data_IF_057697478669
#
_entry.id   IF_057697478669
#
_cell.length_a   1.000
_cell.length_b   1.000
_cell.length_c   1.000
_cell.angle_alpha   90.00
_cell.angle_beta   90.00
_cell.angle_gamma   90.00
#
_symmetry.space_group_name_H-M   'P 1'
#
loop_
_entity.id
_entity.type
_entity.pdbx_description
1 polymer ?
#
# COMPACT_ATOMS: atom_id res chain seq x y z
N UNK A 1 -5.68 4.33 54.33
CA UNK A 1 -7.28 4.62 53.87
C UNK A 1 -7.36 3.96 52.46
N UNK A 2 -8.13 2.74 52.52
CA UNK A 2 -9.01 2.16 51.21
C UNK A 2 -9.94 3.52 50.99
N UNK A 3 -9.94 3.84 49.50
CA UNK A 3 -10.90 4.58 48.66
C UNK A 3 -11.24 3.38 48.32
N UNK A 4 -13.02 3.94 48.57
CA UNK A 4 -13.41 2.34 47.84
C UNK A 4 -14.32 3.23 46.84
N UNK A 5 -14.46 3.54 45.58
CA UNK A 5 -15.35 3.69 44.55
C UNK A 5 -16.88 3.36 43.98
N UNK A 6 -17.57 3.62 43.64
CA UNK A 6 -18.94 3.03 43.30
C UNK A 6 -18.51 3.18 41.87
N UNK A 7 -19.60 2.33 40.56
CA UNK A 7 -19.71 2.33 39.18
C UNK A 7 -19.94 3.74 39.13
N UNK A 8 -20.53 4.55 39.74
CA UNK A 8 -21.39 5.79 39.72
C UNK A 8 -20.40 7.24 39.41
N UNK A 9 -19.20 7.12 40.28
CA UNK A 9 -18.34 7.55 40.91
C UNK A 9 -17.27 7.54 39.70
N UNK A 10 -16.84 6.22 39.14
CA UNK A 10 -16.01 5.64 38.02
C UNK A 10 -16.68 6.47 36.78
N UNK A 11 -18.29 5.89 36.41
CA UNK A 11 -18.42 7.09 35.01
C UNK A 11 -18.59 8.71 35.39
N UNK A 12 -18.76 8.86 36.37
CA UNK A 12 -18.99 10.37 36.61
C UNK A 12 -17.55 11.27 36.41
N UNK A 13 -16.54 10.31 36.89
CA UNK A 13 -15.12 10.71 36.34
C UNK A 13 -14.68 10.72 35.34
N UNK A 14 -14.43 9.37 34.48
CA UNK A 14 -14.83 8.94 33.74
C UNK A 14 -15.13 10.30 32.39
N UNK A 15 -16.25 10.66 32.78
CA UNK A 15 -16.92 11.97 32.02
C UNK A 15 -16.13 13.27 31.85
N UNK A 16 -15.80 13.58 33.40
CA UNK A 16 -14.59 14.82 33.52
C UNK A 16 -13.85 14.79 33.27
N UNK A 17 -12.88 13.98 32.64
CA UNK A 17 -11.86 13.67 31.78
C UNK A 17 -12.12 13.35 30.37
N UNK A 18 -13.37 13.55 29.99
CA UNK A 18 -13.60 13.05 28.48
C UNK A 18 -13.53 12.04 28.23
N UNK A 19 -13.02 10.61 28.80
CA UNK A 19 -13.03 9.47 28.50
C UNK A 19 -14.54 9.55 27.63
N UNK A 20 -14.88 8.54 26.39
CA UNK A 20 -15.83 8.03 25.79
C UNK A 20 -16.39 6.94 26.66
N UNK A 21 -18.10 7.00 26.07
CA UNK A 21 -18.93 5.85 26.85
C UNK A 21 -18.74 4.55 26.56
N UNK A 22 -17.86 4.08 25.58
CA UNK A 22 -17.41 2.32 25.39
C UNK A 22 -15.69 2.45 26.37
N UNK A 23 -15.48 3.20 26.38
CA UNK A 23 -13.92 3.56 27.20
C UNK A 23 -14.56 3.31 28.98
N UNK A 24 -15.56 3.98 29.11
CA UNK A 24 -15.92 4.03 30.95
C UNK A 24 -17.03 2.76 30.54
N UNK A 25 -17.18 2.04 29.83
CA UNK A 25 -18.55 0.99 30.67
C UNK A 25 -16.94 -0.39 29.99
N UNK A 26 -16.37 -0.20 29.18
CA UNK A 26 -15.24 -1.26 29.48
C UNK A 26 -14.07 -0.84 30.87
N UNK A 27 -14.02 0.20 31.05
CA UNK A 27 -12.86 0.22 32.54
C UNK A 27 -14.02 -0.58 33.83
N UNK A 28 -15.70 0.19 33.49
CA UNK A 28 -16.55 -0.93 35.07
C UNK A 28 -16.38 -2.17 35.12
N UNK A 29 -15.83 -2.64 33.62
CA UNK A 29 -16.62 -3.84 33.34
C UNK A 29 -14.92 -4.91 34.17
N UNK A 30 -13.66 -4.04 33.55
CA UNK A 30 -12.55 -5.03 33.85
C UNK A 30 -12.80 -4.50 35.63
N UNK A 31 -13.39 -3.33 36.69
CA UNK A 31 -13.48 -3.54 37.56
C UNK A 31 -14.01 -4.42 38.61
N UNK A 32 -15.40 -4.32 37.69
CA UNK A 32 -16.33 -5.83 38.60
C UNK A 32 -15.79 -6.95 37.89
N UNK A 33 -14.93 -7.27 36.78
CA UNK A 33 -14.48 -8.55 37.07
C UNK A 33 -13.31 -8.95 37.65
N UNK A 34 -12.66 -7.68 38.66
CA UNK A 34 -11.33 -7.70 39.31
C UNK A 34 -12.16 -7.69 41.04
N UNK A 35 -12.92 -7.56 41.03
CA UNK A 35 -13.86 -7.28 42.36
C UNK A 35 -14.34 -8.72 42.25
N UNK A 36 -14.92 -9.25 41.64
CA UNK A 36 -15.42 -10.77 41.43
C UNK A 36 -14.69 -11.67 41.63
N UNK A 37 -13.14 -11.29 41.98
CA UNK A 37 -12.21 -13.03 42.10
C UNK A 37 -12.07 -13.19 41.12
N UNK A 38 -12.50 -13.06 39.55
CA UNK A 38 -11.73 -13.64 38.08
C UNK A 38 -10.63 -13.26 37.64
N UNK A 39 -10.07 -14.40 37.45
CA UNK A 39 -8.54 -14.02 36.60
C UNK A 39 -8.51 -13.07 35.49
N UNK A 40 -7.94 -12.28 36.11
CA UNK A 40 -7.91 -10.58 34.92
C UNK A 40 -8.13 -11.05 33.47
N UNK A 41 -9.31 -10.31 33.68
CA UNK A 41 -9.96 -10.48 31.84
C UNK A 41 -8.58 -9.72 31.01
N UNK A 42 -7.73 -10.11 30.60
CA UNK A 42 -6.89 -8.86 30.05
C UNK A 42 -7.73 -8.61 28.96
N UNK A 43 -8.16 -7.16 28.97
CA UNK A 43 -8.98 -6.60 28.32
C UNK A 43 -7.61 -5.76 27.78
N UNK A 44 -7.08 -6.61 26.50
CA UNK A 44 -6.58 -5.64 25.47
C UNK A 44 -6.92 -4.43 24.88
N UNK A 45 -6.77 -3.47 25.44
CA UNK A 45 -7.84 -2.18 24.84
C UNK A 45 -8.03 -2.20 23.43
N UNK A 46 -8.97 -2.27 23.27
CA UNK A 46 -9.68 -3.12 21.78
C UNK A 46 -8.69 -2.19 20.70
N UNK A 47 -8.23 -2.86 19.90
CA UNK A 47 -7.24 -2.64 18.61
C UNK A 47 -7.87 -1.05 18.51
N UNK A 48 -7.25 0.43 18.65
CA UNK A 48 -7.73 1.73 18.71
C UNK A 48 -8.55 0.99 17.08
N UNK A 49 -9.72 1.57 17.10
CA UNK A 49 -10.58 1.31 15.64
C UNK A 49 -9.77 2.77 15.11
N UNK A 50 -9.78 2.12 13.63
CA UNK A 50 -8.27 3.38 12.64
C UNK A 50 -10.00 4.13 12.50
N UNK A 51 -10.23 4.79 13.19
CA UNK A 51 -11.42 6.09 13.08
C UNK A 51 -11.04 7.10 11.81
N UNK A 52 -12.27 6.95 10.94
CA UNK A 52 -11.67 7.89 9.90
C UNK A 52 -11.99 9.30 10.22
N UNK A 53 -10.98 9.55 10.47
CA UNK A 53 -11.22 10.83 11.24
C UNK A 53 -10.88 11.77 10.19
N UNK A 54 -11.17 12.94 10.32
CA UNK A 54 -11.12 14.06 9.19
C UNK A 54 -10.20 15.05 9.70
N UNK A 55 -9.76 14.90 10.33
CA UNK A 55 -7.92 15.82 10.30
C UNK A 55 -7.31 14.59 10.15
N UNK A 56 -7.04 13.39 9.97
CA UNK A 56 -6.34 12.65 9.40
C UNK A 56 -6.32 12.45 7.56
N UNK A 57 -7.34 12.80 7.15
CA UNK A 57 -7.87 12.95 5.87
C UNK A 57 -7.25 14.00 5.12
N UNK A 58 -7.57 15.40 6.22
CA UNK A 58 -6.62 16.71 5.88
C UNK A 58 -5.53 16.56 5.54
N UNK A 59 -4.68 16.12 6.94
CA UNK A 59 -3.52 15.93 6.34
C UNK A 59 -2.69 15.17 5.42
N UNK A 60 -3.56 13.79 5.36
CA UNK A 60 -3.10 13.13 4.18
C UNK A 60 -3.11 13.56 2.66
N UNK A 61 -4.49 14.43 2.34
CA UNK A 61 -5.00 15.08 1.41
C UNK A 61 -4.07 16.19 1.08
N UNK A 62 -3.68 17.08 2.26
CA UNK A 62 -2.71 18.25 2.19
C UNK A 62 -1.15 17.81 1.73
N UNK A 63 -0.60 16.77 2.03
CA UNK A 63 0.55 16.11 1.88
C UNK A 63 0.69 15.78 0.10
N UNK A 64 -0.23 14.88 -0.33
CA UNK A 64 -0.51 14.50 -1.83
C UNK A 64 -0.89 15.43 -2.48
N UNK A 65 -1.62 16.43 -2.18
CA UNK A 65 -2.02 17.89 -2.90
C UNK A 65 -0.33 18.58 -3.19
N UNK A 66 0.23 18.67 -2.36
CA UNK A 66 1.89 18.99 -2.22
C UNK A 66 2.63 18.43 -2.59
N UNK A 67 2.99 17.08 -3.21
CA UNK A 67 3.57 16.27 -3.54
C UNK A 67 3.09 16.22 -5.22
N UNK A 68 1.19 16.09 -5.50
CA UNK A 68 1.17 16.09 -6.74
C UNK A 68 1.40 17.45 -7.54
N UNK A 69 1.40 18.61 -6.52
CA UNK A 69 1.54 20.18 -7.31
C UNK A 69 2.83 20.63 -7.36
N UNK A 70 4.72 19.97 -6.88
CA UNK A 70 5.28 19.62 -7.62
C UNK A 70 5.65 18.80 -8.34
N UNK A 71 4.99 17.45 -8.65
CA UNK A 71 5.96 16.64 -9.37
C UNK A 71 4.64 16.74 -10.57
N UNK A 72 3.18 16.94 -10.99
CA UNK A 72 2.32 17.40 -12.01
C UNK A 72 2.54 18.47 -12.62
N UNK A 73 2.51 19.38 -11.47
CA UNK A 73 1.50 20.75 -12.11
C UNK A 73 3.20 21.89 -12.11
N UNK A 74 4.33 21.46 -11.14
CA UNK A 74 5.74 21.71 -11.78
C UNK A 74 5.94 21.84 -12.95
N UNK A 75 5.94 21.23 -14.37
CA UNK A 75 6.06 21.39 -15.29
C UNK A 75 6.11 22.42 -16.30
N UNK A 76 4.98 23.39 -16.28
CA UNK A 76 4.63 24.30 -17.11
C UNK A 76 5.72 25.77 -16.67
N UNK A 77 5.81 26.18 -15.54
CA UNK A 77 6.08 27.48 -14.97
C UNK A 77 7.65 27.12 -14.17
N UNK A 78 7.71 26.02 -13.98
CA UNK A 78 9.29 25.78 -13.47
C UNK A 78 10.21 25.64 -15.10
N UNK A 79 9.82 24.45 -15.86
CA UNK A 79 10.80 24.57 -17.29
C UNK A 79 10.98 25.96 -17.55
N UNK A 80 10.38 26.90 -17.92
CA UNK A 80 10.54 28.21 -18.33
C UNK A 80 11.51 28.88 -17.13
N UNK A 81 11.85 28.29 -15.99
CA UNK A 81 13.12 29.03 -15.56
C UNK A 81 14.00 28.41 -15.46
N UNK A 82 14.06 27.27 -16.26
CA UNK A 82 15.14 26.41 -16.07
C UNK A 82 15.45 25.84 -15.11
N UNK A 83 16.66 24.25 -15.28
CA UNK A 83 17.01 23.75 -14.52
C UNK A 83 17.59 23.91 -12.94
N UNK A 84 18.30 24.91 -13.23
CA UNK A 84 18.79 25.37 -12.03
C UNK A 84 17.88 25.97 -10.89
N UNK A 85 17.06 26.50 -11.07
CA UNK A 85 15.64 27.37 -10.41
C UNK A 85 15.11 26.22 -10.07
N UNK A 86 14.61 25.42 -10.93
CA UNK A 86 13.82 23.72 -10.37
C UNK A 86 14.95 23.23 -9.06
N UNK A 87 16.36 22.61 -9.35
CA UNK A 87 16.90 22.15 -8.48
C UNK A 87 16.79 23.16 -7.01
N UNK A 88 17.23 24.81 -7.21
CA UNK A 88 17.02 25.15 -5.92
C UNK A 88 15.67 25.38 -5.10
N UNK A 89 15.05 25.48 -5.79
CA UNK A 89 13.41 24.97 -5.11
C UNK A 89 13.10 23.75 -5.09
N UNK A 90 13.16 22.41 -5.42
CA UNK A 90 13.09 21.35 -4.47
C UNK A 90 14.32 21.20 -3.46
N UNK A 91 15.13 21.98 -3.35
CA UNK A 91 16.42 21.84 -1.97
C UNK A 91 15.40 22.57 -0.76
N UNK A 92 15.05 24.29 -1.58
CA UNK A 92 14.45 24.94 -0.32
C UNK A 92 13.50 24.10 0.43
N UNK A 93 12.21 23.59 -0.82
CA UNK A 93 11.02 22.94 -0.36
C UNK A 93 11.89 21.52 0.50
N UNK A 94 12.13 20.95 0.67
CA UNK A 94 12.94 19.48 1.12
C UNK A 94 13.33 20.18 2.32
N UNK A 95 14.33 21.29 2.50
CA UNK A 95 14.68 21.63 3.76
C UNK A 95 13.54 22.17 4.68
N UNK A 96 12.31 22.99 4.17
CA UNK A 96 11.61 23.69 4.79
C UNK A 96 10.75 22.56 5.08
N UNK A 97 10.30 21.52 4.43
CA UNK A 97 9.30 20.21 4.93
C UNK A 97 9.70 19.63 6.25
N UNK A 98 11.59 19.24 5.80
CA UNK A 98 12.42 18.21 6.54
C UNK A 98 12.12 18.88 7.78
N UNK A 99 12.92 20.29 8.45
CA UNK A 99 12.91 21.11 9.16
C UNK A 99 10.97 21.13 9.58
N UNK A 100 10.11 21.36 9.21
CA UNK A 100 9.01 21.27 10.14
C UNK A 100 8.13 19.97 10.34
N UNK A 101 8.60 18.60 9.35
CA UNK A 101 8.52 17.13 9.88
C UNK A 101 9.13 16.69 11.25
N UNK A 102 10.45 17.68 11.20
CA UNK A 102 11.86 16.59 12.28
C UNK A 102 11.13 17.61 13.80
N UNK A 103 10.50 18.82 13.36
CA UNK A 103 9.83 19.32 14.36
C UNK A 103 9.04 18.91 15.73
N UNK A 104 7.75 18.71 14.37
CA UNK A 104 6.16 17.98 14.85
C UNK A 104 6.67 16.61 15.26
N UNK A 105 7.99 15.73 14.75
CA UNK A 105 8.40 14.59 15.12
C UNK A 105 9.04 14.68 16.75
N UNK A 106 9.52 14.65 16.59
CA UNK A 106 10.56 14.72 17.91
C UNK A 106 10.40 15.95 18.55
N UNK A 107 10.03 17.08 18.60
CA UNK A 107 9.65 17.97 19.87
C UNK A 107 7.73 18.17 20.14
N UNK A 108 7.26 18.01 19.29
CA UNK A 108 5.57 17.96 19.88
C UNK A 108 5.16 16.48 19.89
N UNK A 109 5.80 15.50 19.21
CA UNK A 109 5.28 13.79 19.24
C UNK A 109 4.09 13.71 18.18
N UNK A 110 4.10 14.72 17.54
CA UNK A 110 2.96 14.45 16.34
C UNK A 110 3.35 13.29 15.22
N UNK A 111 3.15 12.70 14.98
CA UNK A 111 3.70 11.24 14.37
C UNK A 111 3.09 11.07 13.16
N UNK A 112 1.93 11.25 13.04
CA UNK A 112 1.38 11.68 11.83
C UNK A 112 1.39 12.81 11.04
N UNK A 113 0.99 14.00 10.97
CA UNK A 113 2.18 15.10 10.67
C UNK A 113 2.98 15.17 10.19
N UNK A 114 3.94 14.68 11.06
CA UNK A 114 5.67 15.33 11.14
C UNK A 114 6.18 14.06 10.02
N UNK A 115 5.84 12.97 9.85
CA UNK A 115 6.18 11.73 9.00
C UNK A 115 5.48 12.47 7.76
N UNK A 116 4.24 12.77 7.28
CA UNK A 116 4.11 13.20 6.52
C UNK A 116 4.94 14.36 5.83
N UNK A 117 4.95 15.45 6.52
CA UNK A 117 6.17 16.25 6.41
C UNK A 117 7.51 16.00 5.53
N UNK A 118 8.18 14.97 6.33
CA UNK A 118 8.90 14.19 5.58
C UNK A 118 9.01 13.36 4.75
N UNK A 119 8.01 12.64 4.50
CA UNK A 119 7.36 11.79 2.90
C UNK A 119 7.65 13.16 2.25
N UNK A 120 7.23 14.42 2.17
CA UNK A 120 7.00 15.35 1.18
C UNK A 120 8.23 15.75 0.95
N UNK A 121 9.21 16.18 1.55
CA UNK A 121 10.40 16.44 1.76
C UNK A 121 11.37 15.49 0.89
N UNK A 122 10.95 14.26 1.29
CA UNK A 122 11.89 12.80 0.52
C UNK A 122 10.98 13.14 -1.13
N UNK A 123 10.07 13.19 -1.59
CA UNK A 123 8.86 13.30 -2.51
C UNK A 123 10.27 14.37 -3.53
N UNK A 124 10.65 15.48 -2.54
CA UNK A 124 11.78 16.32 -3.79
C UNK A 124 12.56 16.20 -4.01
N UNK A 125 13.09 15.15 -3.39
CA UNK A 125 14.63 14.22 -3.73
C UNK A 125 14.72 14.31 -5.79
N UNK A 126 13.66 13.60 -6.74
CA UNK A 126 14.17 13.13 -7.67
C UNK A 126 13.34 14.65 -8.35
N UNK A 127 13.22 15.47 -8.17
CA UNK A 127 12.95 16.51 -8.86
C UNK A 127 14.32 17.55 -8.53
N UNK A 128 14.88 17.39 -7.46
CA UNK A 128 16.07 18.31 -7.23
C UNK A 128 17.19 17.49 -8.08
N UNK A 129 17.06 16.25 -8.45
CA UNK A 129 18.02 15.26 -9.19
C UNK A 129 17.78 16.02 -10.53
N UNK A 130 16.45 15.58 -11.08
CA UNK A 130 15.99 16.32 -12.37
C UNK A 130 16.53 17.35 -13.26
N UNK A 131 16.34 18.63 -11.95
CA UNK A 131 17.00 20.04 -12.25
C UNK A 131 18.58 19.89 -12.74
N UNK A 132 18.79 19.36 -11.75
CA UNK A 132 20.47 19.20 -11.82
C UNK A 132 20.91 18.49 -12.91
N UNK A 133 20.21 17.41 -13.60
CA UNK A 133 20.46 16.96 -15.00
C UNK A 133 20.19 17.84 -16.04
N UNK A 134 19.21 18.62 -16.00
CA UNK A 134 18.16 19.31 -16.84
C UNK A 134 19.98 20.84 -17.16
N UNK A 135 20.29 21.49 -15.92
CA UNK A 135 20.87 22.20 -15.95
C UNK A 135 22.11 21.80 -16.44
N UNK A 136 22.62 20.81 -16.45
CA UNK A 136 24.16 20.17 -16.34
C UNK A 136 24.09 19.07 -18.27
N UNK A 137 22.90 19.21 -18.94
CA UNK A 137 22.49 19.11 -19.81
C UNK A 137 23.11 17.12 -19.56
N UNK A 138 23.28 16.61 -19.00
CA UNK A 138 23.42 15.17 -18.29
C UNK A 138 22.42 14.40 -18.22
N UNK A 139 22.46 13.91 -19.50
CA UNK A 139 20.65 12.95 -19.72
C UNK A 139 21.02 11.19 -20.24
N UNK A 140 22.59 11.10 -20.28
CA UNK A 140 23.32 9.81 -20.73
C UNK A 140 22.45 9.54 -22.12
N UNK A 141 22.85 8.45 -22.27
CA UNK A 141 22.92 7.28 -23.87
C UNK A 141 20.94 7.57 -23.94
N UNK A 142 20.47 7.71 -23.00
CA UNK A 142 18.87 7.86 -23.23
C UNK A 142 18.37 9.04 -24.52
N UNK A 143 19.69 10.16 -24.19
CA UNK A 143 19.01 11.45 -24.45
C UNK A 143 17.92 12.27 -23.57
N UNK A 144 17.56 13.36 -23.86
CA UNK A 144 16.96 14.36 -23.24
C UNK A 144 15.34 13.63 -23.40
N UNK A 145 14.68 13.54 -21.92
CA UNK A 145 13.79 12.78 -21.72
C UNK A 145 12.39 13.40 -21.79
N UNK A 146 12.66 14.78 -22.13
CA UNK A 146 11.89 15.51 -22.24
C UNK A 146 10.74 16.10 -21.02
N UNK A 147 9.94 16.27 -20.46
CA UNK A 147 9.33 16.99 -19.48
C UNK A 147 9.39 16.51 -18.19
N UNK A 148 9.50 17.02 -17.16
CA UNK A 148 9.50 16.31 -15.91
C UNK A 148 8.32 16.06 -15.49
N UNK A 149 6.61 15.89 -16.02
CA UNK A 149 5.68 15.51 -16.24
C UNK A 149 5.96 13.84 -16.76
N UNK A 150 6.53 14.22 -17.57
CA UNK A 150 6.69 12.38 -18.35
C UNK A 150 7.38 11.57 -17.52
N UNK A 151 8.23 11.62 -16.66
CA UNK A 151 8.61 11.31 -15.89
C UNK A 151 7.36 9.92 -15.77
N UNK A 152 6.11 10.11 -15.36
CA UNK A 152 4.97 8.97 -14.87
C UNK A 152 4.57 8.85 -16.37
N UNK A 153 5.14 9.10 -17.33
CA UNK A 153 4.41 8.14 -18.77
C UNK A 153 5.24 7.85 -19.52
N UNK A 154 6.63 8.33 -19.50
CA UNK A 154 7.48 7.71 -20.31
C UNK A 154 8.83 7.01 -19.68
N UNK A 155 9.45 6.16 -19.84
CA UNK A 155 9.80 4.81 -18.99
C UNK A 155 11.39 5.29 -20.19
N UNK A 156 12.25 5.72 -19.64
CA UNK A 156 13.49 5.98 -20.28
C UNK A 156 15.06 6.22 -19.56
N UNK A 157 15.75 5.45 -19.89
CA UNK A 157 17.11 5.64 -18.54
C UNK A 157 17.66 6.81 -18.13
N UNK A 158 17.41 8.03 -18.84
CA UNK A 158 17.84 9.06 -17.77
C UNK A 158 17.35 9.30 -16.74
N UNK A 159 16.09 8.82 -16.38
CA UNK A 159 15.26 8.80 -14.94
C UNK A 159 16.10 8.29 -14.01
N UNK A 160 17.06 7.35 -14.20
CA UNK A 160 17.62 6.33 -13.43
C UNK A 160 18.20 6.95 -12.24
N UNK A 161 19.18 8.17 -12.12
CA UNK A 161 19.64 8.82 -11.00
C UNK A 161 18.33 9.62 -9.81
N UNK A 162 17.11 9.83 -10.89
CA UNK A 162 16.24 10.03 -10.17
C UNK A 162 15.76 9.37 -9.09
N UNK A 163 15.69 8.00 -9.41
CA UNK A 163 14.75 7.13 -8.58
C UNK A 163 15.96 6.31 -7.71
N UNK A 164 17.22 5.91 -8.11
CA UNK A 164 18.03 5.46 -6.88
C UNK A 164 18.33 6.64 -5.62
N UNK A 165 18.15 8.31 -6.03
CA UNK A 165 18.45 9.40 -5.01
C UNK A 165 16.64 9.21 -3.82
N UNK A 166 16.14 9.00 -4.65
CA UNK A 166 14.79 8.86 -4.38
C UNK A 166 14.53 7.70 -3.16
N UNK A 167 15.14 6.35 -3.58
CA UNK A 167 15.51 5.17 -3.18
C UNK A 167 16.38 5.21 -1.88
N UNK A 168 17.30 5.72 -1.91
CA UNK A 168 18.19 6.11 -0.71
C UNK A 168 17.84 7.39 -0.03
N UNK A 169 17.17 8.10 -0.46
CA UNK A 169 16.46 9.17 0.84
C UNK A 169 15.32 8.72 1.11
N UNK A 170 14.44 7.62 0.28
CA UNK A 170 13.41 7.00 1.74
C UNK A 170 13.99 6.28 2.68
N UNK A 171 14.90 5.45 2.15
CA UNK A 171 15.64 4.21 3.16
C UNK A 171 16.13 5.34 4.57
N UNK A 172 16.94 5.87 4.08
CA UNK A 172 17.60 7.11 5.17
C UNK A 172 16.38 7.71 5.90
N UNK A 173 15.28 8.28 5.33
CA UNK A 173 14.26 8.65 6.08
C UNK A 173 13.63 7.52 6.92
N UNK A 174 13.25 6.70 6.45
CA UNK A 174 12.64 5.39 7.28
C UNK A 174 13.71 4.95 8.11
N UNK A 175 14.90 5.05 8.36
CA UNK A 175 15.78 4.72 9.24
C UNK A 175 16.14 6.17 10.64
N UNK A 176 15.48 7.13 10.58
CA UNK A 176 15.02 8.30 11.40
C UNK A 176 13.98 8.36 12.05
N UNK A 177 13.28 8.52 10.59
CA UNK A 177 11.22 8.36 10.63
C UNK A 177 10.74 7.11 10.33
N UNK A 178 10.38 6.20 11.25
CA UNK A 178 9.94 5.07 11.11
C UNK A 178 8.47 5.25 10.81
N UNK A 179 8.07 5.86 9.83
CA UNK A 179 6.46 6.19 9.54
C UNK A 179 6.11 5.76 7.89
N UNK A 180 5.23 4.87 8.15
CA UNK A 180 4.33 3.49 7.41
C UNK A 180 4.40 3.90 5.80
N UNK A 181 3.86 5.45 5.36
CA UNK A 181 3.21 5.76 4.16
C UNK A 181 4.87 6.38 3.45
N UNK A 182 5.55 6.06 4.48
CA UNK A 182 7.00 6.01 3.36
C UNK A 182 7.76 5.40 3.02
N UNK A 183 7.13 4.29 2.71
CA UNK A 183 7.28 3.09 2.20
C UNK A 183 6.52 2.91 1.25
N UNK A 184 5.84 3.58 0.79
CA UNK A 184 5.31 3.74 -0.53
C UNK A 184 6.20 4.84 -1.60
N UNK A 185 6.71 5.51 -0.93
CA UNK A 185 7.74 6.70 -2.12
C UNK A 185 8.90 5.50 -2.48
N UNK A 186 9.56 4.94 -1.51
CA UNK A 186 10.45 3.56 -1.50
C UNK A 186 10.20 2.53 -2.61
N UNK A 187 8.50 1.99 -2.41
CA UNK A 187 7.95 0.95 -3.39
C UNK A 187 8.22 1.38 -4.66
N UNK A 188 7.33 2.67 -5.04
CA UNK A 188 7.17 3.52 -5.92
C UNK A 188 8.72 3.17 -6.56
N UNK A 189 9.61 4.27 -5.79
CA UNK A 189 11.01 4.19 -6.75
C UNK A 189 11.72 3.02 -7.05
N UNK A 190 11.44 1.91 -6.38
CA UNK A 190 11.96 0.27 -6.81
C UNK A 190 11.62 -0.04 -7.96
N UNK A 191 9.76 0.20 -7.90
CA UNK A 191 8.96 -0.38 -9.28
C UNK A 191 9.78 0.42 -10.29
N UNK A 192 9.22 1.67 -10.48
CA UNK A 192 10.01 2.86 -11.48
C UNK A 192 11.85 2.60 -12.15
N UNK A 193 12.19 2.15 -11.12
CA UNK A 193 13.90 1.63 -11.17
C UNK A 193 14.09 0.48 -11.77
N UNK A 194 12.97 -0.73 -11.39
CA UNK A 194 13.47 -2.11 -12.17
C UNK A 194 12.62 -1.91 -13.93
N UNK A 195 12.21 -0.79 -13.83
CA UNK A 195 11.40 -0.90 -15.06
C UNK A 195 12.48 -0.14 -15.94
N UNK A 196 13.02 1.12 -15.71
CA UNK A 196 13.95 1.75 -16.08
C UNK A 196 15.71 1.32 -16.07
N UNK A 197 15.87 0.13 -15.33
CA UNK A 197 17.05 -0.15 -15.60
C UNK A 197 17.05 -1.54 -16.58
N UNK A 198 15.99 -1.56 -17.19
CA UNK A 198 15.80 -2.74 -18.15
C UNK A 198 16.37 -2.46 -19.69
N UNK A 199 16.31 -1.36 -20.39
CA UNK A 199 17.04 -0.82 -21.14
C UNK A 199 18.47 -1.73 -21.01
N UNK A 200 18.97 -0.49 -19.89
CA UNK A 200 20.50 -0.87 -19.79
C UNK A 200 20.94 -2.21 -19.07
N UNK A 201 20.41 -3.15 -18.70
CA UNK A 201 20.52 -4.49 -18.05
C UNK A 201 20.93 -5.29 -19.65
N UNK A 202 20.02 -4.53 -20.75
CA UNK A 202 19.50 -5.88 -22.02
C UNK A 202 20.40 -4.59 -23.00
N UNK A 203 21.44 -3.90 -22.80
CA UNK A 203 22.36 -3.04 -23.76
C UNK A 203 22.73 -4.09 -24.51
N UNK A 204 22.88 -3.57 -25.99
CA UNK A 204 23.33 -4.47 -27.10
C UNK A 204 22.59 -5.24 -28.61
N UNK A 205 21.02 -5.21 -27.76
CA UNK A 205 20.65 -5.50 -28.94
C UNK A 205 19.88 -4.56 -29.30
N UNK A 206 19.93 -4.25 -30.44
CA UNK A 206 18.53 -3.42 -31.29
C UNK A 206 17.54 -3.80 -31.45
N UNK A 207 16.46 -3.78 -30.14
CA UNK A 207 15.80 -3.82 -29.94
C UNK A 207 14.31 -2.96 -30.26
N UNK A 208 12.95 -3.14 -30.99
CA UNK A 208 12.03 -2.83 -31.37
C UNK A 208 11.45 -2.21 -30.36
N UNK A 209 10.88 -0.68 -30.55
CA UNK A 209 9.71 -0.55 -29.43
C UNK A 209 9.12 -0.97 -28.91
N UNK A 210 8.80 -2.63 -29.49
CA UNK A 210 7.29 -3.62 -29.09
C UNK A 210 8.56 -4.53 -27.86
N UNK A 211 9.32 -5.15 -28.16
CA UNK A 211 10.47 -5.49 -27.58
C UNK A 211 10.68 -5.36 -26.30
N UNK A 212 11.03 -3.77 -26.29
CA UNK A 212 11.58 -3.25 -24.77
C UNK A 212 10.20 -3.05 -23.99
N UNK A 213 9.04 -2.65 -24.78
CA UNK A 213 7.92 -2.83 -23.70
C UNK A 213 7.19 -3.66 -23.34
N UNK A 214 7.36 -5.04 -23.62
CA UNK A 214 7.50 -6.59 -23.47
C UNK A 214 8.35 -6.92 -22.57
N UNK A 215 9.76 -6.18 -22.72
CA UNK A 215 10.65 -6.52 -21.40
C UNK A 215 10.32 -5.75 -20.29
N UNK A 216 10.03 -4.45 -20.34
CA UNK A 216 9.85 -3.42 -19.06
C UNK A 216 8.49 -4.52 -18.19
N UNK A 217 7.41 -4.78 -19.29
CA UNK A 217 6.56 -5.43 -18.74
C UNK A 217 6.55 -6.23 -17.80
N UNK A 218 7.61 -7.51 -18.73
CA UNK A 218 8.36 -8.63 -17.96
C UNK A 218 9.20 -8.65 -16.46
N UNK A 219 10.04 -7.21 -16.82
CA UNK A 219 10.64 -6.95 -15.20
C UNK A 219 9.35 -6.58 -14.16
N UNK A 220 8.62 -5.60 -14.59
CA UNK A 220 7.25 -4.97 -13.80
C UNK A 220 6.96 -6.39 -12.75
N UNK A 221 6.29 -7.49 -14.01
CA UNK A 221 5.65 -8.19 -13.44
C UNK A 221 6.45 -9.27 -12.24
N UNK A 222 8.22 -9.47 -12.71
CA UNK A 222 9.08 -10.42 -12.27
C UNK A 222 9.20 -9.82 -10.58
N UNK A 223 9.38 -8.31 -10.99
CA UNK A 223 9.88 -7.33 -9.81
C UNK A 223 8.50 -6.82 -8.68
N UNK A 224 7.06 -7.36 -9.31
CA UNK A 224 6.00 -6.89 -8.39
C UNK A 224 5.88 -8.13 -7.41
N UNK A 225 6.45 -9.14 -8.25
CA UNK A 225 6.23 -10.88 -7.33
C UNK A 225 7.29 -11.08 -6.44
N UNK A 226 8.74 -10.00 -6.35
CA UNK A 226 9.71 -10.33 -5.84
C UNK A 226 9.19 -9.25 -4.59
N UNK A 227 8.35 -7.78 -4.61
CA UNK A 227 7.80 -7.00 -3.89
C UNK A 227 7.30 -7.98 -2.89
N UNK A 228 5.80 -8.19 -3.44
CA UNK A 228 5.15 -9.31 -2.93
C UNK A 228 5.71 -10.25 -1.68
N UNK A 229 7.27 -11.25 -2.21
CA UNK A 229 7.90 -11.68 -1.24
C UNK A 229 8.50 -11.16 -0.43
N UNK A 230 9.02 -9.55 -0.27
CA UNK A 230 9.65 -8.85 0.10
C UNK A 230 8.85 -8.63 1.45
N UNK A 231 7.43 -8.37 1.24
CA UNK A 231 6.29 -7.85 1.67
C UNK A 231 5.88 -8.90 2.88
N UNK A 232 5.87 -9.81 2.22
CA UNK A 232 5.32 -11.65 2.90
C UNK A 232 6.55 -12.08 3.67
N UNK A 233 7.75 -11.51 3.62
CA UNK A 233 8.64 -11.94 5.00
C UNK A 233 9.04 -11.01 5.61
N UNK A 234 8.11 -9.42 5.46
CA UNK A 234 8.41 -8.80 6.64
C UNK A 234 7.47 -8.60 7.68
N UNK A 235 6.06 -9.52 7.04
CA UNK A 235 4.87 -9.78 7.65
C UNK A 235 4.98 -11.01 8.61
N UNK A 236 5.95 -11.52 8.05
CA UNK A 236 6.60 -12.84 8.60
C UNK A 236 7.67 -12.25 10.28
N UNK A 237 8.47 -11.36 9.84
CA UNK A 237 9.13 -11.50 11.09
C UNK A 237 9.05 -10.26 11.90
N UNK A 238 7.47 -9.05 11.53
CA UNK A 238 7.52 -8.14 12.12
C UNK A 238 6.15 -8.12 12.65
N UNK A 239 5.60 -8.59 13.74
CA UNK A 239 4.32 -8.15 14.99
C UNK A 239 4.39 -6.67 15.07
N UNK A 240 4.68 -5.61 13.83
CA UNK A 240 4.77 -4.74 14.39
C UNK A 240 3.41 -3.63 13.84
N UNK A 241 2.83 -2.91 15.63
CA UNK A 241 1.57 -2.01 15.31
C UNK A 241 1.34 -1.46 14.47
N UNK A 242 2.26 -0.82 13.54
CA UNK A 242 2.20 -0.09 12.39
C UNK A 242 2.69 -0.97 10.96
N UNK A 243 1.56 -1.13 9.87
CA UNK A 243 1.82 -1.96 9.17
C UNK A 243 2.55 -1.38 7.71
N UNK A 244 3.91 -1.87 7.99
CA UNK A 244 5.20 -1.08 6.67
C UNK A 244 4.80 -1.94 5.72
N UNK A 245 4.15 -3.42 6.25
CA UNK A 245 4.16 -4.29 4.55
C UNK A 245 3.48 -3.90 3.38
N UNK A 246 2.22 -3.53 4.16
CA UNK A 246 1.09 -2.84 3.11
C UNK A 246 0.93 -2.02 1.65
N UNK A 247 2.11 -1.20 2.11
CA UNK A 247 2.41 -0.96 1.06
C UNK A 247 3.31 -0.85 -0.24
N UNK A 248 4.60 -2.11 0.53
CA UNK A 248 5.39 -2.79 -0.33
C UNK A 248 4.33 -3.97 -1.08
N UNK A 249 3.18 -4.37 -0.41
CA UNK A 249 2.32 -5.28 -0.87
C UNK A 249 1.47 -4.38 -2.32
N UNK A 250 0.88 -3.48 -1.88
CA UNK A 250 -0.29 -2.51 -2.51
C UNK A 250 0.71 -2.27 -3.84
N UNK A 251 2.19 -1.80 -3.44
CA UNK A 251 3.16 -1.38 -4.89
C UNK A 251 3.17 -2.79 -5.67
N UNK A 252 3.75 -4.06 -5.20
CA UNK A 252 4.20 -4.78 -5.61
C UNK A 252 3.28 -5.28 -6.27
N UNK A 253 1.83 -5.75 -5.82
CA UNK A 253 0.49 -6.25 -6.44
C UNK A 253 -0.09 -5.26 -7.93
N UNK A 254 0.20 -3.66 -7.45
CA UNK A 254 -0.08 -3.10 -9.03
C UNK A 254 0.96 -3.19 -9.65
N UNK A 255 2.25 -3.56 -9.69
CA UNK A 255 3.45 -3.81 -10.40
C UNK A 255 3.27 -4.91 -11.09
N UNK A 256 3.18 -6.05 -10.09
CA UNK A 256 2.59 -7.59 -10.91
C UNK A 256 1.42 -7.70 -11.75
N UNK A 257 0.18 -7.03 -10.86
CA UNK A 257 -1.33 -7.40 -11.36
C UNK A 257 -1.06 -6.63 -12.81
N UNK A 258 -0.60 -4.95 -13.01
CA UNK A 258 -0.80 -4.32 -13.51
C UNK A 258 -0.34 -4.69 -15.47
N UNK A 259 1.09 -5.36 -14.91
CA UNK A 259 1.94 -5.76 -15.99
C UNK A 259 1.09 -7.34 -16.48
N UNK A 260 0.45 -8.00 -15.47
CA UNK A 260 -0.37 -9.19 -16.26
C UNK A 260 -1.48 -8.57 -17.15
N UNK A 261 -2.37 -7.72 -16.02
CA UNK A 261 -3.33 -7.77 -16.76
C UNK A 261 -3.70 -7.32 -18.17
N UNK A 262 -2.57 -5.90 -18.33
CA UNK A 262 -2.33 -5.20 -19.58
C UNK A 262 -1.68 -5.81 -21.19
N UNK A 263 -0.99 -7.49 -20.52
CA UNK A 263 -0.64 -8.61 -21.24
C UNK A 263 -1.36 -8.36 -22.59
N UNK A 264 -1.41 -7.92 -23.34
CA UNK A 264 -2.09 -8.49 -24.80
C UNK A 264 -1.47 -9.97 -24.85
N UNK A 265 -2.36 -11.06 -24.64
CA UNK A 265 -1.62 -12.59 -25.16
C UNK A 265 -3.34 -13.17 -25.97
N UNK A 266 -2.91 -13.58 -26.86
CA UNK A 266 -3.94 -13.84 -28.07
C UNK A 266 -4.93 -15.54 -27.85
N UNK A 267 -3.98 -16.29 -27.15
CA UNK A 267 -4.07 -17.51 -26.51
C UNK A 267 -5.23 -17.49 -25.72
N UNK A 268 -6.76 -18.53 -26.32
CA UNK A 268 -6.95 -18.85 -24.50
C UNK A 268 -6.56 -19.66 -23.54
N UNK A 269 -5.55 -20.07 -23.64
CA UNK A 269 -4.81 -20.36 -22.76
C UNK A 269 -4.04 -19.39 -21.56
N UNK A 270 -3.38 -18.61 -22.24
CA UNK A 270 -3.04 -17.77 -21.37
C UNK A 270 -4.50 -16.07 -20.69
N UNK A 271 -5.69 -16.40 -21.37
CA UNK A 271 -6.67 -15.89 -20.48
C UNK A 271 -7.29 -16.90 -19.66
N UNK A 272 -7.37 -17.88 -19.71
CA UNK A 272 -7.41 -18.99 -18.54
C UNK A 272 -6.50 -18.86 -17.40
N UNK A 273 -5.14 -19.02 -17.64
CA UNK A 273 -3.86 -18.58 -16.79
C UNK A 273 -4.61 -16.95 -16.04
N UNK A 274 -4.82 -16.43 -17.15
CA UNK A 274 -4.94 -14.84 -16.20
C UNK A 274 -6.23 -15.14 -15.17
N UNK A 275 -7.13 -16.15 -15.37
CA UNK A 275 -8.22 -16.41 -14.79
C UNK A 275 -7.80 -16.88 -13.61
N UNK A 276 -6.97 -18.09 -13.45
CA UNK A 276 -6.53 -19.24 -12.58
C UNK A 276 -5.54 -17.78 -11.45
N UNK A 277 -4.43 -17.18 -11.62
CA UNK A 277 -4.01 -16.35 -11.23
C UNK A 277 -4.85 -15.90 -10.19
N UNK A 278 -5.96 -14.88 -10.83
CA UNK A 278 -6.81 -13.78 -10.27
C UNK A 278 -7.28 -14.68 -9.46
N UNK A 279 -8.23 -15.68 -9.41
CA UNK A 279 -8.39 -16.42 -8.49
C UNK A 279 -7.81 -17.24 -7.40
N UNK A 280 -6.20 -17.00 -7.53
CA UNK A 280 -4.96 -17.32 -6.41
C UNK A 280 -5.28 -16.38 -5.78
N UNK A 281 -5.05 -15.55 -6.39
CA UNK A 281 -4.99 -13.65 -5.65
C UNK A 281 -6.41 -13.35 -4.11
N UNK A 282 -7.53 -14.03 -4.71
CA UNK A 282 -8.34 -14.08 -3.93
C UNK A 282 -8.39 -15.38 -2.77
N UNK A 283 -7.85 -16.34 -3.01
CA UNK A 283 -7.04 -17.40 -2.24
C UNK A 283 -6.39 -16.34 -1.27
N UNK A 284 -5.50 -16.24 -1.88
CA UNK A 284 -3.96 -15.36 -0.94
C UNK A 284 -4.48 -14.78 -0.15
N UNK A 285 -6.00 -14.02 -0.12
CA UNK A 285 -5.88 -12.60 0.49
C UNK A 285 -6.54 -13.64 1.76
N UNK A 286 -7.20 -14.74 1.54
CA UNK A 286 -7.54 -15.33 3.22
C UNK A 286 -6.43 -15.54 3.66
N UNK A 287 -5.63 -16.17 3.44
CA UNK A 287 -4.63 -17.01 3.81
C UNK A 287 -3.62 -15.65 4.68
N UNK A 288 -3.26 -14.81 3.30
CA UNK A 288 -2.59 -13.55 4.94
C UNK A 288 -3.77 -12.61 5.36
N UNK A 289 -4.71 -12.77 5.17
CA UNK A 289 -5.48 -12.09 5.58
C UNK A 289 -5.32 -10.09 5.08
N UNK A 290 -4.98 -10.45 4.40
CA UNK A 290 -4.63 -9.07 3.44
C UNK A 290 -5.94 -8.54 2.56
N UNK A 291 -6.65 -8.01 2.52
CA UNK A 291 -7.95 -7.89 1.63
C UNK A 291 -7.85 -6.87 0.21
N UNK A 292 -6.46 -6.55 0.07
CA UNK A 292 -6.07 -5.79 -1.58
C UNK A 292 -5.72 -7.12 -2.39
N UNK A 293 -5.36 -8.27 -2.08
CA UNK A 293 -5.02 -9.05 -2.79
C UNK A 293 -6.63 -9.70 -3.04
N UNK A 294 -8.19 -9.69 -2.82
CA UNK A 294 -9.60 -10.16 -2.98
C UNK A 294 -9.89 -8.94 -3.89
N UNK A 295 -9.35 -7.61 -3.59
CA UNK A 295 -9.84 -6.59 -4.74
C UNK A 295 -9.29 -6.49 -6.00
N UNK A 296 -7.84 -6.66 -5.86
CA UNK A 296 -7.26 -7.07 -7.38
C UNK A 296 -7.63 -8.39 -7.96
N UNK A 297 -7.92 -9.55 -7.15
CA UNK A 297 -8.13 -10.94 -7.65
C UNK A 297 -9.92 -10.79 -8.05
N UNK A 298 -10.80 -10.04 -7.50
CA UNK A 298 -11.71 -9.93 -7.97
C UNK A 298 -11.85 -8.84 -9.50
N UNK A 299 -11.27 -7.91 -9.73
CA UNK A 299 -11.47 -7.12 -10.45
C UNK A 299 -11.04 -7.76 -11.75
N UNK A 300 -9.46 -8.57 -11.76
CA UNK A 300 -9.52 -9.52 -12.86
C UNK A 300 -10.22 -10.43 -12.81
N UNK A 301 -11.20 -11.15 -12.23
CA UNK A 301 -11.98 -12.38 -12.34
C UNK A 301 -13.02 -11.50 -13.28
N UNK A 302 -13.53 -10.21 -12.70
CA UNK A 302 -14.59 -9.48 -13.76
C UNK A 302 -14.30 -9.10 -14.81
N UNK A 303 -12.71 -8.77 -15.30
CA UNK A 303 -12.14 -8.42 -16.12
C UNK A 303 -12.24 -9.51 -17.20
N UNK A 304 -12.10 -10.67 -17.30
CA UNK A 304 -11.98 -11.88 -17.78
C UNK A 304 -13.68 -12.52 -18.12
N UNK A 305 -14.37 -12.38 -17.30
CA UNK A 305 -15.87 -12.21 -17.07
C UNK A 305 -16.59 -11.70 -17.97
N UNK A 306 -16.15 -10.82 -18.41
CA UNK A 306 -16.67 -9.15 -19.22
C UNK A 306 -15.97 -9.75 -20.39
N UNK A 307 -14.31 -10.27 -20.57
CA UNK A 307 -13.87 -10.71 -22.08
C UNK A 307 -14.80 -11.68 -22.57
N UNK A 308 -15.14 -13.02 -21.44
CA UNK A 308 -16.02 -13.94 -21.77
C UNK A 308 -17.35 -13.49 -22.65
N UNK A 309 -17.99 -12.73 -21.50
CA UNK A 309 -19.62 -12.12 -22.03
C UNK A 309 -19.28 -11.09 -23.65
N UNK A 310 -18.55 -10.36 -23.83
CA UNK A 310 -18.57 -9.40 -25.13
C UNK A 310 -17.88 -10.20 -26.30
N UNK A 311 -17.33 -11.34 -26.36
CA UNK A 311 -16.48 -12.30 -27.27
C UNK A 311 -17.30 -13.36 -27.32
N UNK A 312 -17.44 -14.10 -26.53
CA UNK A 312 -17.81 -15.39 -26.33
C UNK A 312 -19.79 -15.32 -26.78
N UNK A 313 -19.95 -14.81 -25.55
CA UNK A 313 -21.45 -15.04 -25.24
C UNK A 313 -21.86 -13.53 -25.64
N UNK A 314 -21.35 -12.49 -26.58
CA UNK A 314 -21.71 -11.39 -27.14
C UNK A 314 -23.79 -11.30 -27.56
N UNK A 315 -24.34 -12.15 -27.79
CA UNK A 315 -25.66 -12.76 -28.83
C UNK A 315 -26.07 -13.61 -27.24
N UNK A 316 -25.98 -13.84 -26.16
CA UNK A 316 -26.78 -14.79 -25.13
C UNK A 316 -27.43 -14.09 -23.49
N UNK A 317 -28.49 -13.86 -23.54
CA UNK A 317 -29.41 -12.85 -22.75
C UNK A 317 -29.27 -13.67 -21.76
N UNK A 318 -29.00 -15.25 -21.83
CA UNK A 318 -28.87 -16.42 -21.02
C UNK A 318 -27.51 -16.11 -19.73
N UNK A 319 -26.40 -16.05 -20.85
CA UNK A 319 -25.58 -15.74 -19.81
C UNK A 319 -25.22 -14.56 -19.20
N UNK A 320 -25.68 -13.74 -19.16
CA UNK A 320 -26.04 -12.09 -18.30
C UNK A 320 -26.57 -12.53 -16.98
N UNK A 321 -27.31 -13.57 -17.16
CA UNK A 321 -28.28 -13.53 -15.91
C UNK A 321 -27.62 -14.84 -15.46
N UNK A 322 -27.00 -15.83 -16.01
CA UNK A 322 -26.20 -16.63 -15.18
C UNK A 322 -25.11 -16.11 -14.29
N UNK A 323 -24.26 -15.36 -15.06
CA UNK A 323 -23.26 -14.21 -14.77
C UNK A 323 -24.16 -13.59 -13.18
N UNK A 324 -24.87 -12.77 -13.26
CA UNK A 324 -25.55 -12.32 -12.28
C UNK A 324 -25.93 -13.09 -11.00
N UNK A 325 -26.55 -14.29 -11.27
CA UNK A 325 -27.11 -15.78 -10.52
C UNK A 325 -25.55 -15.72 -9.79
N UNK A 326 -24.47 -16.01 -10.51
CA UNK A 326 -23.30 -16.25 -9.87
C UNK A 326 -22.96 -15.19 -8.24
N UNK A 327 -23.16 -13.82 -9.06
CA UNK A 327 -22.43 -12.68 -8.59
C UNK A 327 -23.10 -12.83 -6.94
N UNK A 328 -24.71 -13.38 -7.32
CA UNK A 328 -25.39 -13.14 -6.24
C UNK A 328 -25.18 -15.00 -5.65
N UNK A 329 -24.66 -15.52 -5.98
CA UNK A 329 -24.29 -16.78 -5.06
C UNK A 329 -23.10 -16.39 -4.47
N UNK A 330 -22.15 -15.65 -5.21
CA UNK A 330 -20.86 -15.61 -4.28
C UNK A 330 -21.31 -14.36 -2.87
N UNK A 331 -22.06 -13.48 -3.31
CA UNK A 331 -22.40 -12.49 -1.98
C UNK A 331 -23.32 -13.45 -1.06
N UNK A 332 -23.82 -14.39 -1.22
CA UNK A 332 -24.85 -15.34 -0.33
C UNK A 332 -23.85 -16.04 0.28
N UNK A 333 -22.88 -17.07 -0.20
CA UNK A 333 -21.26 -17.40 0.77
C UNK A 333 -20.55 -16.51 0.99
N UNK A 334 -20.56 -15.50 0.70
CA UNK A 334 -19.64 -14.27 1.69
C UNK A 334 -20.61 -13.79 3.35
N UNK A 335 -21.85 -13.48 3.01
CA UNK A 335 -23.03 -13.89 4.39
C UNK A 335 -23.07 -15.09 4.96
N UNK A 336 -23.02 -15.98 4.67
CA UNK A 336 -22.53 -17.16 5.28
C UNK A 336 -21.63 -17.73 5.75
N UNK A 337 -20.01 -17.60 5.37
CA UNK A 337 -19.61 -17.32 5.43
C UNK A 337 -18.96 -16.06 6.54
N UNK A 338 -19.55 -15.17 6.96
CA UNK A 338 -19.35 -14.24 8.07
C UNK A 338 -20.37 -14.36 9.24
N UNK A 339 -21.40 -15.21 8.60
CA UNK A 339 -21.92 -16.00 10.08
C UNK A 339 -21.28 -17.42 10.87
N UNK A 340 -20.36 -17.60 10.37
CA UNK A 340 -20.02 -18.60 10.68
C UNK A 340 -18.21 -18.71 10.68
N UNK A 341 -17.73 -17.49 10.90
CA UNK A 341 -16.30 -17.04 10.76
C UNK A 341 -15.46 -17.56 12.08
N UNK A 342 -16.07 -17.59 13.13
CA UNK A 342 -15.33 -18.13 14.20
C UNK A 342 -15.25 -20.00 14.23
N UNK A 343 -16.81 -20.62 13.25
CA UNK A 343 -15.91 -21.98 13.05
C UNK A 343 -15.20 -22.71 12.13
N UNK A 344 -15.35 -21.43 10.61
CA UNK A 344 -14.19 -21.56 10.00
C UNK A 344 -12.69 -21.23 10.51
N UNK A 345 -12.45 -20.31 11.35
CA UNK A 345 -11.24 -19.85 12.15
C UNK A 345 -10.83 -21.45 12.80
N UNK A 346 -11.33 -21.49 13.79
CA UNK A 346 -11.38 -22.95 14.43
C UNK A 346 -10.98 -24.17 13.40
N UNK A 347 -11.86 -24.32 12.25
CA UNK A 347 -11.65 -25.24 11.41
C UNK A 347 -10.11 -25.24 11.04
N UNK A 348 -10.06 -24.17 10.25
CA UNK A 348 -8.28 -23.89 9.11
C UNK A 348 -7.16 -23.94 10.67
N UNK A 349 -7.22 -23.47 11.50
CA UNK A 349 -5.98 -23.70 12.80
C UNK A 349 -6.36 -25.60 13.01
N UNK A 350 -7.20 -26.23 13.16
CA UNK A 350 -7.36 -27.47 12.66
C UNK A 350 -6.32 -28.45 12.10
N UNK A 351 -7.22 -27.33 10.70
CA UNK A 351 -7.07 -28.62 9.54
C UNK A 351 -6.06 -28.21 8.49
N UNK A 352 -5.31 -26.84 9.13
CA UNK A 352 -3.93 -26.61 8.49
C UNK A 352 -2.74 -26.97 9.06
N UNK A 353 -1.96 -28.21 7.63
CA UNK A 353 -0.67 -28.62 8.79
C UNK A 353 0.67 -27.54 9.25
N UNK A 354 0.89 -27.85 10.55
CA UNK A 354 1.92 -26.95 10.98
C UNK A 354 3.25 -25.89 10.03
N UNK A 355 3.30 -26.70 9.14
CA UNK A 355 4.75 -26.60 7.89
C UNK A 355 3.70 -25.25 7.31
N UNK A 356 2.63 -24.85 7.07
CA UNK A 356 1.41 -24.06 6.26
C UNK A 356 1.76 -22.72 7.22
N UNK A 357 1.16 -22.76 8.41
CA UNK A 357 0.72 -21.73 9.56
C UNK A 357 1.76 -21.62 9.66
N UNK A 358 3.06 -21.80 9.88
CA UNK A 358 4.12 -21.05 10.08
C UNK A 358 3.97 -19.75 8.56
N UNK A 359 3.92 -20.06 7.54
CA UNK A 359 3.65 -19.37 6.34
C UNK A 359 3.06 -18.04 6.48
N UNK A 360 2.35 -18.04 8.12
CA UNK A 360 0.81 -17.42 7.80
C UNK A 360 1.26 -15.66 8.95
N UNK A 361 1.13 -15.05 7.87
CA UNK A 361 1.75 -13.97 9.05
C UNK A 361 1.60 -13.87 10.68
N UNK A 362 1.86 -13.56 11.41
CA UNK A 362 1.31 -13.22 13.24
C UNK A 362 0.22 -12.54 13.34
N UNK A 363 0.06 -11.44 12.61
CA UNK A 363 -1.56 -10.56 12.67
C UNK A 363 -2.61 -11.59 11.66
N UNK A 364 -2.53 -12.89 11.46
CA UNK A 364 -3.06 -13.16 10.80
C UNK A 364 -3.86 -14.44 11.73
N UNK A 365 -3.22 -15.03 12.65
CA UNK A 365 -3.34 -15.75 13.90
C UNK A 365 -4.94 -15.91 14.37
N UNK A 366 -5.41 -16.76 14.87
CA UNK A 366 -6.61 -16.61 15.28
C UNK A 366 -7.81 -15.62 16.39
N UNK A 367 -7.00 -15.10 16.69
CA UNK A 367 -6.83 -13.91 17.78
C UNK A 367 -7.48 -12.45 16.77
N UNK A 368 -7.20 -12.38 16.25
CA UNK A 368 -7.52 -11.09 14.78
C UNK A 368 -9.00 -11.40 14.57
N UNK A 369 -9.13 -12.29 14.40
CA UNK A 369 -10.28 -13.00 13.42
C UNK A 369 -11.38 -12.27 13.86
N UNK A 370 -11.08 -11.81 15.51
CA UNK A 370 -12.59 -11.97 16.26
C UNK A 370 -12.89 -10.16 15.81
N UNK A 371 -12.05 -9.31 15.02
CA UNK A 371 -12.04 -7.68 15.21
C UNK A 371 -12.73 -7.31 13.55
N UNK A 372 -12.32 -8.33 12.64
CA UNK A 372 -12.61 -7.22 11.51
C UNK A 372 -13.38 -8.36 10.47
#
# INVERSE_FOLDING_TARGET
>A
MSMSFTEDDIKAAGRAIALRDDQVEGLVAVLRARHAGSPAISVHASPERVRFDIVHVLWYAGALIVMGAMTLFSTLAFEAMGGTALTVTALVYAALFLLAGHHLWYRRGLHTPGGLMVVVAVAMAPLAVYGIQDASGLWGDGGDPGRYRDFFVWIKGSWLPMEIVTVIASLLALRFYPFPFMVAILAIGLWFMSMDLTPWLLHGRDMTWSETWTARQTVSMIFGLIMIGAAWFIDLKRDSRQDFAFWLHLYGLLAFWGAVTISDRSSELAKLLYCVINVGLVLLSVFLLRPIYAVFGAIGVAVYLGYLASRVFANSLIFTFALSLIGVAIIGAGLLLQRHRTALSAWMTKSLPETITKLRPPHAGAQRLEHA
#
